data_IF_111161451480
#
_entry.id   IF_111161451480
#
_cell.length_a   1.000
_cell.length_b   1.000
_cell.length_c   1.000
_cell.angle_alpha   90.00
_cell.angle_beta   90.00
_cell.angle_gamma   90.00
#
_symmetry.space_group_name_H-M   'P 1'
#
loop_
_entity.id
_entity.type
_entity.pdbx_description
1 polymer ?
#
# COMPACT_ATOMS: atom_id res chain seq x y z
N UNK A 1 16.88 26.61 -30.07
CA UNK A 1 16.86 25.55 -30.23
C UNK A 1 18.20 24.54 -29.07
N UNK A 2 18.76 25.16 -28.04
CA UNK A 2 19.67 24.61 -27.26
C UNK A 2 18.49 24.53 -26.13
N UNK A 3 18.20 25.55 -25.81
CA UNK A 3 17.50 26.04 -24.68
C UNK A 3 16.08 24.72 -24.20
N UNK A 4 15.79 24.07 -25.37
CA UNK A 4 14.93 23.07 -25.47
C UNK A 4 15.46 21.79 -25.23
N UNK A 5 16.64 21.24 -26.11
CA UNK A 5 17.15 20.10 -25.57
C UNK A 5 17.65 19.88 -24.23
N UNK A 6 18.17 21.09 -23.73
CA UNK A 6 18.71 20.94 -22.40
C UNK A 6 17.30 21.34 -21.50
N UNK A 7 16.06 21.91 -21.58
CA UNK A 7 15.27 21.29 -20.65
C UNK A 7 14.84 19.98 -20.88
N UNK A 8 14.57 19.47 -22.15
CA UNK A 8 14.07 18.08 -22.71
C UNK A 8 14.91 16.79 -21.00
N UNK A 9 16.69 17.14 -21.89
CA UNK A 9 17.39 16.20 -20.91
C UNK A 9 17.03 16.39 -19.58
N UNK A 10 16.86 17.66 -18.49
CA UNK A 10 16.80 17.93 -17.45
C UNK A 10 15.55 17.10 -16.90
N UNK A 11 14.51 17.76 -17.92
CA UNK A 11 13.43 16.62 -17.53
C UNK A 11 12.89 15.71 -17.65
N UNK A 12 13.96 14.87 -18.23
CA UNK A 12 14.21 13.38 -18.02
C UNK A 12 14.85 12.80 -17.42
N UNK A 13 15.81 13.46 -16.93
CA UNK A 13 16.71 12.69 -15.97
C UNK A 13 16.19 13.22 -14.47
N UNK A 14 15.72 14.45 -14.37
CA UNK A 14 14.68 14.75 -13.26
C UNK A 14 13.40 13.29 -12.88
N UNK A 15 12.82 13.17 -14.18
CA UNK A 15 11.80 12.05 -14.04
C UNK A 15 12.60 10.35 -13.77
N UNK A 16 13.87 10.11 -14.30
CA UNK A 16 14.27 9.19 -14.06
C UNK A 16 15.04 8.95 -11.70
N UNK A 17 15.13 10.24 -11.90
CA UNK A 17 15.24 10.47 -10.13
C UNK A 17 14.28 9.99 -9.59
N UNK A 18 12.94 10.74 -9.61
CA UNK A 18 11.80 10.46 -9.00
C UNK A 18 11.43 9.40 -9.16
N UNK A 19 11.40 8.46 -10.37
CA UNK A 19 11.02 6.97 -10.43
C UNK A 19 11.91 5.99 -9.32
N UNK A 20 13.00 6.60 -9.28
CA UNK A 20 14.63 5.93 -8.55
C UNK A 20 13.77 5.97 -7.08
N UNK A 21 13.70 7.03 -6.56
CA UNK A 21 13.33 7.16 -5.62
C UNK A 21 12.06 6.85 -5.18
N UNK A 22 10.79 6.83 -6.16
CA UNK A 22 9.77 6.08 -5.60
C UNK A 22 10.19 4.24 -5.58
N UNK A 23 10.83 3.74 -6.23
CA UNK A 23 10.71 2.43 -6.18
C UNK A 23 11.65 1.67 -5.06
N UNK A 24 12.72 2.40 -4.36
CA UNK A 24 12.60 2.77 -3.08
C UNK A 24 12.23 2.86 -2.61
N UNK A 25 11.42 3.76 -2.12
CA UNK A 25 10.39 3.79 -1.03
C UNK A 25 9.43 2.47 -1.42
N UNK A 26 9.13 2.41 -2.11
CA UNK A 26 8.13 1.32 -2.60
C UNK A 26 8.71 -0.17 -1.73
N UNK A 27 10.00 -0.66 -2.18
CA UNK A 27 11.08 -1.70 -1.68
C UNK A 27 11.09 -1.47 -0.20
N UNK A 28 11.08 -0.26 0.09
CA UNK A 28 11.62 -0.06 1.75
C UNK A 28 10.15 -0.40 2.70
N UNK A 29 8.66 0.01 1.50
CA UNK A 29 7.84 -0.12 2.94
C UNK A 29 7.22 -1.57 2.49
N UNK A 30 7.16 -1.82 1.30
CA UNK A 30 6.93 -3.87 1.19
C UNK A 30 7.34 -4.47 2.05
N UNK A 31 9.35 -4.31 2.47
CA UNK A 31 10.17 -4.84 3.24
C UNK A 31 9.35 -4.28 4.63
N UNK A 32 9.26 -3.12 4.90
CA UNK A 32 8.75 -2.76 5.96
C UNK A 32 7.49 -4.07 6.70
N UNK A 33 6.43 -3.90 5.80
CA UNK A 33 5.18 -5.00 6.03
C UNK A 33 5.24 -6.04 6.00
N UNK A 34 5.97 -6.53 5.73
CA UNK A 34 6.59 -8.20 5.42
C UNK A 34 7.19 -8.77 6.72
N UNK A 35 7.69 -7.50 7.67
CA UNK A 35 8.34 -7.56 9.38
C UNK A 35 7.50 -7.16 10.25
N UNK A 36 6.68 -6.04 9.63
CA UNK A 36 6.09 -5.28 11.03
C UNK A 36 5.03 -6.83 11.57
N UNK A 37 5.05 -6.65 12.88
CA UNK A 37 4.44 -7.89 13.74
C UNK A 37 2.64 -7.06 13.99
N UNK A 38 2.81 -5.46 14.08
CA UNK A 38 1.33 -4.83 14.00
C UNK A 38 1.26 -4.15 13.04
N UNK A 39 0.35 -3.55 12.50
CA UNK A 39 -0.17 -2.48 11.47
C UNK A 39 -0.55 -1.90 12.54
N UNK A 40 0.26 -0.24 11.82
CA UNK A 40 -0.24 1.01 12.65
C UNK A 40 -0.78 1.58 11.82
N UNK A 41 -2.12 1.71 12.01
CA UNK A 41 -2.98 2.93 10.60
C UNK A 41 -1.97 4.50 10.21
N UNK A 42 -1.62 4.76 11.28
CA UNK A 42 -1.12 6.04 11.18
C UNK A 42 0.00 6.01 10.20
N UNK A 43 1.03 4.85 9.87
CA UNK A 43 2.14 4.54 9.15
C UNK A 43 2.10 4.42 8.02
N UNK A 44 0.27 3.49 7.85
CA UNK A 44 0.42 3.20 6.42
C UNK A 44 -0.44 4.79 5.83
N UNK A 45 -0.99 5.74 6.45
CA UNK A 45 -1.61 6.07 5.53
C UNK A 45 -0.26 7.46 5.52
N UNK A 46 0.63 7.71 6.16
CA UNK A 46 1.47 8.36 5.67
C UNK A 46 2.45 7.74 4.44
N UNK A 47 3.06 6.29 4.41
CA UNK A 47 3.12 5.72 3.29
C UNK A 47 2.53 5.68 2.05
N UNK A 48 1.10 5.66 2.32
CA UNK A 48 -0.15 5.98 0.84
C UNK A 48 0.28 7.16 0.72
N UNK A 49 0.03 8.03 1.37
CA UNK A 49 0.23 9.86 1.10
C UNK A 49 1.77 9.73 0.04
N UNK A 50 2.74 9.57 0.44
CA UNK A 50 4.13 9.83 -0.08
C UNK A 50 4.00 8.81 -1.54
N UNK A 51 3.56 7.93 -1.48
CA UNK A 51 3.63 6.81 -2.79
C UNK A 51 2.52 7.78 -3.72
N UNK A 52 1.74 8.14 -3.22
CA UNK A 52 0.90 9.21 -4.13
C UNK A 52 1.05 10.37 -4.21
N UNK A 53 1.98 11.09 -3.83
CA UNK A 53 2.91 12.09 -4.13
C UNK A 53 3.93 11.86 -5.21
N UNK A 54 4.46 10.61 -4.95
CA UNK A 54 5.47 10.40 -5.85
C UNK A 54 5.13 9.78 -6.94
N UNK A 55 3.79 9.45 -7.12
CA UNK A 55 2.72 8.55 -8.71
C UNK A 55 2.29 10.03 -9.38
N UNK A 56 1.96 10.88 -8.57
CA UNK A 56 1.74 12.13 -9.33
C UNK A 56 2.85 13.11 -9.51
N UNK A 57 3.92 13.36 -9.14
CA UNK A 57 5.09 13.55 -9.75
C UNK A 57 6.06 13.24 -11.30
N UNK A 58 5.48 11.71 -10.97
CA UNK A 58 5.54 10.81 -12.35
C UNK A 58 4.88 10.74 -13.19
N UNK A 59 3.61 11.27 -12.97
CA UNK A 59 2.13 11.42 -14.10
C UNK A 59 2.74 12.69 -14.67
N UNK A 60 3.03 13.82 -14.28
CA UNK A 60 3.37 15.66 -14.26
C UNK A 60 4.75 15.37 -14.66
N UNK A 61 5.49 15.20 -14.87
CA UNK A 61 7.17 14.55 -15.17
C UNK A 61 7.12 13.43 -16.65
N UNK A 62 6.01 12.93 -16.59
CA UNK A 62 5.96 11.22 -17.80
C UNK A 62 5.03 12.43 -19.15
N UNK A 63 3.79 13.00 -18.28
CA UNK A 63 3.34 13.55 -19.21
C UNK A 63 3.90 14.45 -19.95
N UNK A 64 4.48 15.86 -19.28
CA UNK A 64 5.32 16.52 -20.14
C UNK A 64 6.54 16.17 -20.62
N UNK A 65 7.04 15.11 -20.77
CA UNK A 65 8.18 14.18 -21.74
C UNK A 65 6.97 13.47 -22.94
N UNK A 66 6.05 13.37 -22.86
CA UNK A 66 5.15 12.57 -23.96
C UNK A 66 4.92 14.50 -24.87
N UNK A 67 4.31 15.34 -24.00
CA UNK A 67 3.86 16.22 -24.54
C UNK A 67 5.21 17.17 -25.22
N UNK A 68 5.93 17.17 -25.06
CA UNK A 68 7.52 17.65 -25.73
C UNK A 68 7.69 16.50 -26.80
N UNK A 69 7.77 14.98 -26.63
CA UNK A 69 8.33 14.30 -27.85
C UNK A 69 6.77 13.95 -28.69
N UNK A 70 6.00 14.33 -28.24
CA UNK A 70 4.86 13.62 -29.90
C UNK A 70 3.69 14.75 -30.05
N UNK A 71 4.00 15.87 -29.23
CA UNK A 71 3.16 16.95 -29.97
C UNK A 71 1.34 16.84 -29.43
N UNK A 72 0.84 16.13 -28.93
CA UNK A 72 -0.50 15.63 -28.34
C UNK A 72 -1.19 14.73 -29.47
N UNK A 73 -0.27 13.73 -30.41
CA UNK A 73 -0.66 13.05 -31.50
C UNK A 73 -0.61 11.60 -30.53
N UNK A 74 -1.78 11.44 -30.14
CA UNK A 74 -2.09 10.10 -28.96
C UNK A 74 -2.08 8.97 -30.03
N UNK A 75 -2.55 8.77 -31.34
CA UNK A 75 -2.27 7.63 -32.27
C UNK A 75 -1.06 7.60 -32.91
N UNK A 76 -0.12 8.20 -32.35
CA UNK A 76 1.30 7.96 -32.62
C UNK A 76 1.97 7.19 -31.30
N UNK A 77 1.18 7.46 -30.34
CA UNK A 77 1.66 6.76 -29.00
C UNK A 77 1.03 5.65 -29.03
N UNK A 78 -0.46 5.65 -29.61
CA UNK A 78 -0.37 4.00 -29.36
C UNK A 78 0.06 2.95 -30.46
N UNK A 79 1.10 3.71 -31.73
CA UNK A 79 1.49 2.81 -32.55
C UNK A 79 3.00 2.44 -31.61
N UNK A 80 3.65 2.64 -30.79
CA UNK A 80 4.82 2.83 -29.35
C UNK A 80 4.35 2.05 -28.17
N UNK A 81 4.51 0.90 -29.04
CA UNK A 81 3.89 -0.59 -27.99
C UNK A 81 4.40 -0.13 -26.41
N UNK A 82 5.47 0.31 -26.06
CA UNK A 82 6.74 0.46 -25.04
C UNK A 82 5.97 1.66 -24.35
N UNK A 83 5.41 2.34 -25.09
CA UNK A 83 5.26 4.22 -24.33
C UNK A 83 3.79 3.55 -23.95
N UNK A 84 2.98 3.13 -24.93
CA UNK A 84 1.37 2.36 -24.45
C UNK A 84 1.86 2.07 -22.82
N UNK A 85 2.26 0.48 -23.11
CA UNK A 85 2.64 -0.17 -22.06
C UNK A 85 2.66 0.66 -21.01
N UNK A 86 3.62 1.63 -20.58
CA UNK A 86 4.24 2.65 -19.74
C UNK A 86 2.82 2.98 -19.25
N UNK A 87 2.07 3.73 -20.21
CA UNK A 87 0.86 4.12 -19.66
C UNK A 87 -0.15 3.63 -18.96
N UNK A 88 -0.54 2.27 -19.77
CA UNK A 88 -1.61 1.42 -19.19
C UNK A 88 -1.04 1.25 -17.72
N UNK A 89 0.18 0.28 -17.15
CA UNK A 89 0.74 0.43 -16.19
C UNK A 89 0.65 1.53 -15.25
N UNK A 90 1.08 2.53 -15.65
CA UNK A 90 1.03 4.08 -14.37
C UNK A 90 -0.53 4.10 -14.05
N UNK A 91 -1.52 4.20 -15.08
CA UNK A 91 -2.63 4.34 -14.89
C UNK A 91 -3.70 3.44 -14.11
N UNK A 92 -2.90 1.99 -14.30
CA UNK A 92 -3.42 0.73 -13.49
C UNK A 92 -3.05 1.05 -11.62
N UNK A 93 -1.96 1.64 -11.78
CA UNK A 93 -1.26 2.07 -10.49
C UNK A 93 -1.92 3.02 -9.79
N UNK A 94 -2.19 4.28 -10.88
CA UNK A 94 -3.26 5.64 -9.86
C UNK A 94 -4.96 4.40 -9.88
N UNK A 95 -5.39 3.62 -10.46
CA UNK A 95 -6.34 3.00 -10.09
C UNK A 95 -6.08 2.35 -8.69
N UNK A 96 -5.26 1.72 -8.72
CA UNK A 96 -4.62 0.52 -7.37
C UNK A 96 -4.41 1.76 -6.51
N UNK A 97 -4.09 2.37 -6.26
CA UNK A 97 -3.35 3.32 -5.17
C UNK A 97 -5.24 4.36 -4.61
N UNK A 98 -5.94 4.51 -5.65
CA UNK A 98 -7.21 5.19 -5.07
C UNK A 98 -7.69 3.81 -4.33
N UNK A 99 -7.91 2.85 -4.60
CA UNK A 99 -8.71 1.56 -4.09
C UNK A 99 -7.88 1.17 -2.77
N UNK A 100 -6.69 1.23 -2.67
CA UNK A 100 -5.60 1.08 -1.57
C UNK A 100 -6.56 2.36 -0.52
N UNK A 101 -7.35 3.52 -0.69
CA UNK A 101 -7.18 4.51 -0.07
C UNK A 101 -8.64 4.28 0.35
N UNK A 102 -9.38 4.20 -0.89
CA UNK A 102 -11.40 4.31 -0.54
C UNK A 102 -11.50 2.81 0.10
N UNK A 103 -10.75 1.46 0.20
CA UNK A 103 -11.13 0.39 0.90
C UNK A 103 -9.95 -0.18 1.75
N UNK A 104 -8.98 -0.48 1.70
CA UNK A 104 -7.94 -0.71 2.43
C UNK A 104 -7.76 -0.57 3.64
N UNK A 105 -7.49 0.96 3.72
CA UNK A 105 -7.46 1.79 4.56
C UNK A 105 -8.54 1.77 5.51
N UNK A 106 -10.13 2.34 4.83
CA UNK A 106 -10.97 2.30 5.97
C UNK A 106 -11.37 0.65 6.49
N UNK A 107 -10.58 -0.37 5.73
CA UNK A 107 -10.99 -1.56 6.42
C UNK A 107 -9.85 -2.08 7.74
N UNK A 108 -8.67 -1.29 7.60
CA UNK A 108 -7.86 -1.38 8.65
C UNK A 108 -8.16 -0.87 9.69
N UNK A 109 -8.69 0.05 9.84
CA UNK A 109 -9.28 1.35 10.73
C UNK A 109 -10.51 1.02 11.45
N UNK A 110 -11.27 -0.03 10.83
CA UNK A 110 -13.07 -0.08 11.76
C UNK A 110 -12.71 -1.17 11.82
N UNK A 111 -13.55 -1.78 12.65
CA UNK A 111 -14.10 -2.81 13.49
C UNK A 111 -14.29 -4.19 12.15
N UNK A 112 -13.83 -5.20 12.07
CA UNK A 112 -14.47 -5.94 10.75
C UNK A 112 -15.28 -7.28 10.91
N UNK A 113 -16.32 -7.23 10.34
CA UNK A 113 -17.25 -8.41 10.56
C UNK A 113 -16.53 -10.02 10.16
N UNK A 114 -16.15 -9.59 9.07
CA UNK A 114 -15.14 -11.00 8.48
C UNK A 114 -13.90 -10.64 7.88
N UNK A 115 -12.76 -10.37 9.19
CA UNK A 115 -11.61 -10.18 9.31
C UNK A 115 -10.64 -10.98 8.07
N UNK A 116 -11.14 -12.33 7.46
CA UNK A 116 -10.50 -12.88 6.59
C UNK A 116 -10.78 -12.57 4.81
N UNK A 117 -11.61 -11.70 4.80
CA UNK A 117 -12.21 -11.37 3.58
C UNK A 117 -10.83 -9.85 3.66
N UNK A 118 -11.44 -9.16 4.59
CA UNK A 118 -10.63 -7.72 5.04
C UNK A 118 -8.82 -8.25 4.47
N UNK A 119 -8.42 -8.54 5.23
CA UNK A 119 -7.05 -9.16 4.86
C UNK A 119 -7.04 -10.08 3.43
N UNK A 120 -8.09 -10.54 3.14
CA UNK A 120 -7.64 -10.86 1.48
C UNK A 120 -7.43 -9.80 0.52
N UNK A 121 -8.56 -8.78 0.99
CA UNK A 121 -8.76 -7.52 -0.11
C UNK A 121 -7.18 -6.70 0.15
N UNK A 122 -6.90 -6.62 1.54
CA UNK A 122 -5.38 -6.05 1.54
C UNK A 122 -4.46 -6.64 1.14
N UNK A 123 -4.30 -7.96 1.22
CA UNK A 123 -3.13 -8.78 0.73
C UNK A 123 -2.98 -8.65 -0.66
N UNK A 124 -4.23 -8.44 -1.30
CA UNK A 124 -4.38 -8.45 -3.04
C UNK A 124 -4.06 -7.12 -3.44
N UNK A 125 -4.26 -5.75 -3.28
CA UNK A 125 -4.71 -4.91 -3.32
C UNK A 125 -2.78 -4.02 -3.40
N UNK A 126 -1.99 -4.76 -2.38
CA UNK A 126 -0.60 -4.46 -1.98
C UNK A 126 -0.16 -5.45 -2.88
N UNK A 127 -0.44 -6.50 -2.98
CA UNK A 127 0.30 -7.41 -3.92
C UNK A 127 0.32 -6.93 -5.70
N UNK A 128 -0.78 -6.85 -5.62
CA UNK A 128 -0.76 -5.77 -7.14
C UNK A 128 -0.25 -4.21 -7.58
N UNK A 129 -0.39 -3.70 -6.14
CA UNK A 129 0.39 -2.61 -6.07
C UNK A 129 2.54 -3.03 -5.91
N UNK A 130 3.15 -3.92 -5.63
CA UNK A 130 4.12 -4.21 -5.72
C UNK A 130 4.76 -4.93 -7.07
N UNK A 131 3.66 -5.67 -7.50
CA UNK A 131 3.89 -6.15 -8.65
C UNK A 131 3.85 -5.07 -9.71
N UNK A 132 3.31 -4.21 -9.78
CA UNK A 132 3.29 -3.18 -10.87
C UNK A 132 4.01 -2.08 -10.92
N UNK A 133 4.46 -1.82 -9.51
CA UNK A 133 5.84 -0.86 -9.68
C UNK A 133 7.02 -1.91 -10.33
N UNK A 134 7.44 -2.60 -9.35
CA UNK A 134 8.44 -3.50 -10.54
C UNK A 134 8.52 -3.72 -11.61
N UNK A 135 7.51 -4.25 -12.24
CA UNK A 135 7.02 -4.13 -13.40
C UNK A 135 7.36 -2.90 -14.30
N UNK A 136 6.68 -1.52 -13.85
CA UNK A 136 6.97 -0.39 -14.65
C UNK A 136 8.52 -0.06 -14.74
N UNK A 137 9.33 -0.65 -13.76
CA UNK A 137 10.74 -0.45 -13.64
C UNK A 137 11.36 -1.15 -14.64
N UNK A 138 10.69 -2.57 -14.86
CA UNK A 138 11.16 -3.54 -15.82
C UNK A 138 10.79 -3.03 -17.07
N UNK A 139 9.50 -2.33 -17.49
CA UNK A 139 9.57 -1.68 -18.58
C UNK A 139 10.26 -0.36 -19.13
N UNK A 140 10.47 0.28 -17.97
CA UNK A 140 11.86 1.27 -17.94
C UNK A 140 12.72 0.94 -18.59
N UNK A 141 13.42 -0.13 -18.65
CA UNK A 141 14.58 -0.16 -18.85
C UNK A 141 14.73 -1.52 -19.69
N UNK A 142 14.04 -1.85 -20.35
CA UNK A 142 13.41 -2.62 -21.60
C UNK A 142 13.46 -2.47 -22.35
N UNK A 143 15.15 -1.94 -22.77
CA UNK A 143 15.80 -1.89 -24.07
C UNK A 143 15.67 -2.81 -25.59
N UNK A 144 16.28 -3.42 -24.63
CA UNK A 144 16.62 -5.05 -25.30
C UNK A 144 15.71 -5.41 -25.81
N UNK A 145 14.70 -5.95 -25.07
CA UNK A 145 13.49 -6.79 -25.62
C UNK A 145 12.29 -5.89 -26.23
N UNK A 146 12.34 -4.71 -26.58
CA UNK A 146 11.53 -3.64 -27.00
C UNK A 146 11.57 -3.80 -27.99
N UNK A 147 12.20 -3.97 -29.31
CA UNK A 147 11.97 -4.06 -30.52
C UNK A 147 11.05 -5.30 -31.16
N UNK A 148 11.43 -6.26 -30.12
CA UNK A 148 10.47 -7.67 -30.43
C UNK A 148 9.07 -7.78 -29.55
N UNK A 149 9.04 -7.25 -29.07
CA UNK A 149 7.62 -7.50 -27.83
C UNK A 149 6.63 -6.42 -28.52
N UNK A 150 5.44 -6.98 -28.87
CA UNK A 150 4.21 -6.21 -29.05
C UNK A 150 3.65 -6.09 -27.90
N UNK A 151 2.50 -4.74 -28.04
CA UNK A 151 1.97 -3.88 -26.57
C UNK A 151 1.30 -5.69 -26.11
N UNK A 152 0.75 -6.49 -26.60
CA UNK A 152 0.21 -7.58 -26.50
C UNK A 152 1.10 -8.89 -25.16
N UNK A 153 2.47 -8.60 -26.26
CA UNK A 153 3.58 -9.58 -25.03
C UNK A 153 3.64 -8.88 -23.67
N UNK A 154 4.28 -7.51 -24.11
CA UNK A 154 4.21 -6.65 -22.59
C UNK A 154 3.11 -6.93 -21.52
N UNK A 155 1.97 -6.90 -22.06
CA UNK A 155 0.52 -6.86 -21.25
C UNK A 155 0.76 -8.71 -20.44
N UNK A 156 0.81 -10.05 -21.35
CA UNK A 156 0.96 -10.78 -20.98
C UNK A 156 1.58 -11.05 -20.17
N UNK A 157 2.95 -10.75 -19.99
CA UNK A 157 3.96 -10.81 -19.16
C UNK A 157 3.66 -10.56 -17.84
N UNK A 158 3.02 -8.78 -17.83
CA UNK A 158 2.24 -8.12 -16.60
C UNK A 158 1.54 -9.15 -15.99
N UNK A 159 0.59 -9.83 -16.75
CA UNK A 159 -0.66 -10.51 -16.10
C UNK A 159 -0.09 -11.85 -15.62
N UNK A 160 1.21 -12.72 -16.05
CA UNK A 160 1.90 -13.44 -15.64
C UNK A 160 2.46 -13.14 -14.42
N UNK A 161 2.95 -12.05 -14.22
CA UNK A 161 3.85 -11.40 -13.05
C UNK A 161 2.70 -11.08 -12.14
N UNK A 162 1.68 -10.81 -12.38
CA UNK A 162 0.82 -10.35 -11.27
C UNK A 162 -0.18 -11.39 -10.48
N UNK A 163 -0.40 -12.60 -11.96
CA UNK A 163 -1.21 -13.63 -11.13
C UNK A 163 0.26 -14.68 -9.99
N UNK A 164 1.11 -14.50 -10.66
CA UNK A 164 2.32 -15.02 -9.38
C UNK A 164 2.53 -14.20 -8.13
N UNK A 165 2.43 -12.94 -8.18
CA UNK A 165 2.23 -12.21 -7.25
C UNK A 165 0.93 -11.73 -6.25
N UNK A 166 0.25 -12.01 -6.55
CA UNK A 166 -1.00 -12.33 -5.82
C UNK A 166 -1.48 -13.80 -5.54
N UNK A 167 -1.17 -14.51 -6.08
CA UNK A 167 -1.41 -16.38 -5.44
C UNK A 167 -0.53 -16.43 -4.40
N UNK A 168 1.16 -15.89 -4.51
CA UNK A 168 2.13 -15.56 -3.24
C UNK A 168 1.18 -14.81 -2.29
N UNK A 169 0.88 -13.97 -2.12
CA UNK A 169 0.38 -12.89 -1.47
C UNK A 169 -1.09 -13.31 -0.65
N UNK A 170 -1.86 -13.90 -1.30
CA UNK A 170 -2.69 -14.75 -0.58
C UNK A 170 -2.39 -15.79 0.16
N UNK A 171 -0.94 -16.71 -0.33
CA UNK A 171 -0.97 -17.91 0.42
C UNK A 171 0.22 -17.20 1.70
N UNK A 172 0.82 -15.95 1.40
CA UNK A 172 2.03 -15.76 2.91
C UNK A 172 1.56 -14.75 3.73
N UNK A 173 0.80 -13.68 2.56
CA UNK A 173 0.74 -12.69 3.21
C UNK A 173 -1.13 -12.46 3.82
N UNK A 174 -2.22 -12.93 3.35
CA UNK A 174 -3.12 -13.34 3.92
C UNK A 174 -3.55 -13.83 5.25
N UNK A 175 -2.91 -15.00 5.24
CA UNK A 175 -3.25 -14.99 7.12
C UNK A 175 -2.24 -14.74 7.65
N UNK A 176 -1.08 -13.38 7.65
CA UNK A 176 -0.25 -12.74 8.74
C UNK A 176 -1.44 -11.70 9.08
N UNK A 177 -1.71 -10.87 8.27
CA UNK A 177 -3.17 -9.69 8.36
C UNK A 177 -4.22 -10.40 8.94
N UNK A 178 -4.77 -11.69 8.26
CA UNK A 178 -6.21 -12.46 9.29
C UNK A 178 -5.59 -12.33 10.73
N UNK A 179 -4.65 -13.19 11.02
CA UNK A 179 -3.92 -13.01 12.53
C UNK A 179 -3.83 -11.67 13.23
N UNK A 180 -3.45 -10.81 12.51
CA UNK A 180 -3.49 -9.34 13.29
C UNK A 180 -5.09 -8.91 13.48
N UNK A 181 -6.03 -8.84 12.13
CA UNK A 181 -7.12 -8.05 12.39
C UNK A 181 -7.70 -8.99 13.77
N UNK A 182 -8.02 -10.31 13.75
CA UNK A 182 -8.80 -10.95 14.74
C UNK A 182 -8.29 -10.66 16.19
N UNK A 183 -6.31 -10.42 16.98
CA UNK A 183 -6.14 -10.09 17.73
C UNK A 183 -6.45 -8.43 18.21
N UNK A 184 -6.62 -8.00 17.28
CA UNK A 184 -7.03 -6.36 17.24
C UNK A 184 -8.69 -6.51 17.92
N UNK A 185 -9.39 -7.15 17.38
CA UNK A 185 -10.26 -7.48 18.21
C UNK A 185 -10.83 -7.91 19.41
N UNK A 186 -9.88 -8.87 19.50
CA UNK A 186 -9.72 -9.70 20.91
C UNK A 186 -9.50 -8.43 22.24
N UNK A 187 -8.26 -8.00 21.64
CA UNK A 187 -7.81 -6.84 22.54
C UNK A 187 -9.05 -5.59 22.64
N UNK A 188 -9.52 -5.10 21.92
CA UNK A 188 -10.51 -4.19 21.95
C UNK A 188 -12.23 -4.73 22.70
N UNK A 189 -11.82 -6.30 22.68
CA UNK A 189 -13.31 -6.83 23.38
C UNK A 189 -13.00 -7.50 24.55
N UNK A 190 -11.93 -7.29 25.17
CA UNK A 190 -11.63 -7.65 26.78
C UNK A 190 -12.23 -6.69 27.58
N UNK A 191 -12.99 -6.60 28.53
CA UNK A 191 -13.09 -5.74 29.60
C UNK A 191 -12.21 -5.22 30.28
N UNK A 192 -11.36 -4.10 30.63
CA UNK A 192 -10.76 -4.12 31.69
C UNK A 192 -10.95 -4.47 32.85
N UNK A 193 -10.76 -6.32 33.01
CA UNK A 193 -10.71 -7.48 33.69
C UNK A 193 -10.52 -6.25 35.53
N UNK A 194 -11.18 -5.17 36.01
CA UNK A 194 -11.77 -5.79 37.78
C UNK A 194 -9.75 -6.01 38.40
N UNK A 195 -9.09 -5.60 38.12
CA UNK A 195 -8.24 -5.53 39.18
C UNK A 195 -8.13 -4.24 40.08
N UNK A 196 -9.35 -4.04 41.10
CA UNK A 196 -9.47 -3.09 41.69
C UNK A 196 -10.49 -2.65 42.43
N UNK A 197 -10.82 -3.97 43.10
CA UNK A 197 -12.06 -4.53 44.45
C UNK A 197 -11.31 -4.39 45.62
N UNK A 198 -10.82 -3.83 46.02
CA UNK A 198 -9.98 -3.81 47.16
C UNK A 198 -9.81 -2.62 48.44
N UNK A 199 -10.94 -2.11 48.55
CA UNK A 199 -11.15 -1.02 49.26
C UNK A 199 -11.20 -1.54 50.55
N UNK A 200 -10.23 -1.85 51.34
CA UNK A 200 -10.01 -2.07 52.91
C UNK A 200 -10.35 -0.66 53.44
N UNK A 201 -11.69 -0.37 53.61
CA UNK A 201 -11.67 0.74 54.56
C UNK A 201 -11.07 0.56 55.78
N UNK A 202 -10.63 1.92 56.47
CA UNK A 202 -10.12 1.52 57.60
C UNK A 202 -10.65 2.01 58.89
N UNK A 203 -12.15 2.56 58.64
CA UNK A 203 -12.66 3.32 59.52
C UNK A 203 -14.24 2.71 59.61
N UNK A 204 -14.48 1.35 59.82
CA UNK A 204 -15.12 0.50 60.99
C UNK A 204 -14.76 0.53 62.72
N UNK A 205 -15.01 1.78 62.83
CA UNK A 205 -15.40 1.75 64.58
C UNK A 205 -16.50 1.84 65.04
N UNK A 206 -16.92 1.43 66.06
CA UNK A 206 -18.41 2.09 66.83
C UNK A 206 -19.11 1.71 65.89
N UNK A 207 -20.48 0.95 66.66
CA UNK A 207 -21.08 0.68 67.88
C UNK A 207 -22.21 -0.61 67.92
N UNK A 208 -21.83 -1.08 69.43
CA UNK A 208 -23.13 -1.59 70.39
C UNK A 208 -23.97 -2.46 70.02
N UNK A 209 -24.74 -3.24 71.29
CA UNK A 209 -24.90 -3.50 72.57
C UNK A 209 -24.53 -4.24 73.21
N UNK A 210 -24.27 -4.17 74.59
CA UNK A 210 -24.13 -5.30 75.65
C UNK A 210 -25.40 -6.25 75.68
N UNK A 211 -24.23 -7.57 76.00
CA UNK A 211 -25.49 -8.64 76.45
C UNK A 211 -24.88 -9.45 77.82
N UNK A 212 -25.52 -9.24 78.74
CA UNK A 212 -25.16 -10.07 80.44
C UNK A 212 -24.99 -10.97 80.46
N UNK A 213 -24.27 -11.21 81.73
CA UNK A 213 -24.35 -12.40 82.30
C UNK A 213 -25.08 -13.15 83.21
N UNK A 214 -24.94 -14.82 82.96
CA UNK A 214 -25.23 -15.63 83.51
C UNK A 214 -25.13 -16.57 83.09
N UNK A 215 -24.49 -17.82 83.31
CA UNK A 215 -24.48 -18.45 85.20
C UNK A 215 -23.58 -19.28 84.79
#
# INVERSE_FOLDING_TARGET
MEITNVGRQLLLFGHVLIFAFAIVTVLREDFALFRARRIEPVALEATGRTMSWLLALLWISGGSLILLDSGMDLALLATKSKLATKLTVVSLLTVNGLLLHWVAFPMMTRPQRLPGLAAGVCATLGAISSVTWVYASFVGVARLIAPSLSYAGFMDLYLAALAIGVATALIVVRPRIAAMLTRADDAGASPATADGYGSSNPFDLHEGPATAAQG
#
